data_IF_398711003883
#
_entry.id   IF_398711003883
#
_cell.length_a   1.000
_cell.length_b   1.000
_cell.length_c   1.000
_cell.angle_alpha   90.00
_cell.angle_beta   90.00
_cell.angle_gamma   90.00
#
_symmetry.space_group_name_H-M   'P 1'
#
loop_
_entity.id
_entity.type
_entity.pdbx_description
1 polymer ?
#
# COMPACT_ATOMS: atom_id res chain seq x y z
N UNK A 1 -5.70 -0.35 16.44
CA UNK A 1 -4.93 -0.50 15.51
C UNK A 1 -3.40 -0.75 15.65
N UNK A 2 -2.40 -0.93 14.79
CA UNK A 2 -1.56 -1.07 15.12
C UNK A 2 -0.67 -0.62 13.86
N UNK A 3 0.58 0.39 14.63
CA UNK A 3 0.93 1.57 13.92
C UNK A 3 2.65 0.78 13.08
N UNK A 4 2.39 1.38 11.83
CA UNK A 4 3.94 0.61 10.66
C UNK A 4 4.36 2.20 10.01
N UNK A 5 5.44 2.02 9.21
CA UNK A 5 5.79 3.44 8.13
C UNK A 5 6.30 2.42 7.47
N UNK A 6 6.17 3.11 5.93
CA UNK A 6 7.24 2.47 4.87
C UNK A 6 8.17 3.31 4.72
N UNK A 7 9.12 2.61 4.22
CA UNK A 7 10.56 2.23 3.89
C UNK A 7 10.66 3.60 2.89
N UNK A 8 9.86 3.90 2.00
CA UNK A 8 10.12 4.71 1.63
C UNK A 8 10.14 6.50 1.69
N UNK A 9 9.76 6.49 3.01
CA UNK A 9 9.79 7.65 3.99
C UNK A 9 11.28 8.21 4.26
N UNK A 10 12.62 7.71 3.85
CA UNK A 10 14.09 7.85 4.30
C UNK A 10 14.23 6.62 3.82
N UNK A 11 16.42 6.83 3.20
CA UNK A 11 16.96 6.48 2.63
C UNK A 11 17.42 5.34 2.51
N UNK A 12 17.83 4.04 2.02
CA UNK A 12 18.79 2.98 2.10
C UNK A 12 19.76 2.81 2.86
N UNK A 13 20.43 4.00 2.98
CA UNK A 13 21.86 3.80 4.10
C UNK A 13 21.04 4.13 5.25
N UNK A 14 20.16 4.88 6.00
CA UNK A 14 19.32 5.40 6.97
C UNK A 14 18.74 4.22 7.58
N UNK A 15 18.86 3.04 7.31
CA UNK A 15 18.08 1.66 7.56
C UNK A 15 18.42 1.49 9.13
N UNK A 16 19.99 1.50 9.50
CA UNK A 16 19.98 1.14 10.51
C UNK A 16 19.37 1.94 11.88
N UNK A 17 19.55 3.26 10.93
CA UNK A 17 19.25 4.87 12.52
C UNK A 17 17.73 4.58 12.45
N UNK A 18 17.01 4.51 11.39
CA UNK A 18 15.49 4.13 11.60
C UNK A 18 15.03 2.84 12.57
N UNK A 19 15.77 2.13 12.15
CA UNK A 19 15.46 0.70 13.40
C UNK A 19 15.68 0.88 14.67
N UNK A 20 16.29 1.93 15.06
CA UNK A 20 17.03 2.04 16.27
C UNK A 20 15.84 2.60 17.20
N UNK A 21 15.67 3.82 15.91
CA UNK A 21 14.40 4.83 16.17
C UNK A 21 13.09 3.93 16.33
N UNK A 22 12.62 2.75 15.43
CA UNK A 22 11.36 2.46 15.67
C UNK A 22 11.43 1.14 17.00
N UNK A 23 12.36 0.99 17.38
CA UNK A 23 12.37 0.28 18.56
C UNK A 23 12.54 0.70 20.08
N UNK A 24 12.84 2.17 19.90
CA UNK A 24 13.31 2.82 20.65
C UNK A 24 11.52 3.76 20.93
N UNK A 25 10.81 3.66 19.75
CA UNK A 25 9.15 4.26 19.95
C UNK A 25 8.09 2.64 20.40
N UNK A 26 8.67 1.70 20.06
CA UNK A 26 8.16 0.47 20.21
C UNK A 26 6.99 0.06 18.80
N UNK A 27 7.95 0.81 17.55
CA UNK A 27 7.50 0.80 16.68
C UNK A 27 7.52 -1.32 16.15
N UNK A 28 6.31 -1.86 15.96
CA UNK A 28 6.92 -3.41 15.17
C UNK A 28 6.70 -3.36 13.54
N UNK A 29 5.94 -2.70 13.09
CA UNK A 29 5.74 -2.87 11.49
C UNK A 29 6.62 -2.42 10.60
N UNK A 30 6.59 -2.74 9.87
CA UNK A 30 7.47 -2.08 8.27
C UNK A 30 6.49 -2.26 7.30
N UNK A 31 6.34 -1.40 6.60
CA UNK A 31 5.88 -1.66 5.27
C UNK A 31 7.23 -1.53 4.21
N UNK A 32 6.86 -2.28 3.13
CA UNK A 32 8.24 -2.04 1.95
C UNK A 32 8.00 -1.83 0.70
N UNK A 33 8.86 -1.10 -0.36
CA UNK A 33 8.76 -0.84 -1.55
C UNK A 33 9.84 -1.88 -1.97
N UNK A 34 9.45 -3.36 -2.52
CA UNK A 34 10.53 -4.14 -3.04
C UNK A 34 11.58 -3.66 -3.50
N UNK A 35 11.57 -2.97 -4.52
CA UNK A 35 12.59 -2.31 -5.40
C UNK A 35 13.69 -1.09 -4.48
N UNK A 36 13.49 -0.81 -3.55
CA UNK A 36 14.16 -0.21 -2.23
C UNK A 36 15.26 -0.86 -1.76
N UNK A 37 14.47 -2.46 -1.89
CA UNK A 37 16.00 -3.81 -1.47
C UNK A 37 16.60 -4.01 -2.39
N UNK A 38 16.01 -4.33 -3.60
CA UNK A 38 16.37 -4.95 -5.05
C UNK A 38 15.68 -4.13 -6.43
N UNK A 39 16.94 -4.22 -6.76
CA UNK A 39 16.61 -3.73 -8.29
C UNK A 39 15.63 -4.62 -9.13
N UNK A 40 15.77 -5.62 -8.91
CA UNK A 40 15.10 -7.23 -9.78
C UNK A 40 14.65 -7.70 -8.88
N UNK A 41 13.33 -7.46 -7.82
CA UNK A 41 12.74 -8.27 -6.85
C UNK A 41 12.63 -9.63 -7.01
N UNK A 42 11.78 -10.06 -8.53
CA UNK A 42 11.69 -11.26 -8.70
C UNK A 42 13.04 -12.29 -8.72
N UNK A 43 14.23 -11.53 -9.28
CA UNK A 43 15.95 -12.64 -9.13
C UNK A 43 15.85 -12.64 -7.94
N UNK A 44 15.87 -12.30 -6.97
CA UNK A 44 15.94 -13.20 -5.58
C UNK A 44 15.83 -14.56 -5.09
N UNK A 45 16.76 -15.02 -5.21
CA UNK A 45 16.96 -16.59 -4.41
C UNK A 45 16.41 -16.93 -3.24
N UNK A 46 15.61 -18.30 -2.96
CA UNK A 46 15.27 -18.30 -1.60
C UNK A 46 15.94 -18.21 -0.31
N UNK A 47 17.00 -18.12 -0.73
CA UNK A 47 18.17 -17.89 0.41
C UNK A 47 18.33 -16.70 1.09
N UNK A 48 18.41 -15.82 -0.02
CA UNK A 48 18.46 -14.55 0.13
C UNK A 48 17.51 -14.19 1.07
N UNK A 49 15.73 -13.86 0.14
CA UNK A 49 14.75 -13.83 0.78
C UNK A 49 14.65 -14.31 2.31
N UNK A 50 15.10 -15.64 2.78
CA UNK A 50 15.23 -15.83 4.10
C UNK A 50 15.85 -15.08 5.13
N UNK A 51 17.00 -14.73 4.46
CA UNK A 51 18.08 -13.90 5.34
C UNK A 51 17.56 -12.14 5.43
N UNK A 52 16.53 -11.96 4.30
CA UNK A 52 16.08 -10.54 4.35
C UNK A 52 15.32 -10.79 5.77
N UNK A 53 14.36 -11.85 5.25
CA UNK A 53 13.31 -11.83 6.89
C UNK A 53 13.82 -12.03 8.13
N UNK A 54 15.20 -12.95 8.24
CA UNK A 54 15.59 -13.10 9.17
C UNK A 54 16.65 -11.81 10.05
N UNK A 55 17.05 -10.93 9.17
CA UNK A 55 17.61 -9.64 9.09
C UNK A 55 16.30 -8.67 9.85
N UNK A 56 15.11 -8.61 9.29
CA UNK A 56 14.56 -7.60 10.28
C UNK A 56 13.73 -8.35 11.54
N UNK A 57 13.50 -9.88 11.20
CA UNK A 57 13.07 -10.40 12.63
C UNK A 57 13.65 -9.91 13.68
N UNK A 58 14.72 -10.55 13.58
CA UNK A 58 16.51 -10.24 14.70
C UNK A 58 15.90 -9.08 15.08
N UNK A 59 15.39 -8.05 14.61
CA UNK A 59 15.50 -6.69 14.73
C UNK A 59 14.63 -6.15 15.44
N UNK A 60 13.57 -7.30 15.75
CA UNK A 60 11.93 -7.12 16.64
C UNK A 60 11.49 -6.01 15.46
N UNK A 61 11.65 -6.39 14.13
CA UNK A 61 10.72 -5.64 13.08
C UNK A 61 10.12 -6.53 12.53
N UNK A 62 8.68 -6.31 11.95
CA UNK A 62 8.09 -7.11 11.43
C UNK A 62 7.48 -6.49 9.85
N UNK A 63 7.38 -7.36 9.07
CA UNK A 63 7.00 -7.05 7.68
C UNK A 63 5.74 -7.18 7.24
N UNK A 64 5.03 -6.10 7.25
CA UNK A 64 3.52 -6.40 7.38
C UNK A 64 3.05 -5.90 6.00
N UNK A 65 3.58 -5.16 5.19
CA UNK A 65 2.99 -4.95 3.51
C UNK A 65 3.83 -4.74 2.77
N UNK A 66 3.33 -4.76 1.18
CA UNK A 66 4.06 -4.28 0.61
C UNK A 66 3.71 -3.05 -0.53
N UNK A 67 4.09 -1.84 -0.55
CA UNK A 67 3.89 -0.76 -1.69
C UNK A 67 4.28 -0.61 -2.78
N UNK A 68 4.00 -0.02 -3.95
CA UNK A 68 4.78 0.88 -5.19
C UNK A 68 5.25 -0.73 -5.69
N UNK A 69 4.33 -1.86 -5.50
CA UNK A 69 5.25 -3.06 -6.46
C UNK A 69 5.54 -3.38 -7.95
N UNK A 70 4.35 -2.09 -8.39
CA UNK A 70 5.55 -2.01 -10.09
C UNK A 70 6.12 -0.89 -10.25
N UNK A 71 6.65 -0.14 -8.93
CA UNK A 71 7.49 0.88 -9.16
C UNK A 71 8.78 0.36 -10.29
N UNK A 72 9.50 1.48 -11.19
CA UNK A 72 10.46 1.22 -12.30
C UNK A 72 10.03 -0.19 -13.39
N UNK A 73 8.85 -0.27 -13.04
CA UNK A 73 8.62 -1.80 -14.28
C UNK A 73 7.50 -1.07 -15.52
N UNK A 74 8.00 -1.10 -16.87
CA UNK A 74 7.55 -0.41 -18.04
C UNK A 74 6.71 -1.29 -19.00
N UNK A 75 6.07 -1.49 -19.86
CA UNK A 75 5.58 -1.69 -20.71
C UNK A 75 4.01 -2.71 -20.01
N UNK A 76 4.28 -2.74 -18.11
CA UNK A 76 3.04 -3.71 -17.99
C UNK A 76 1.69 -2.48 -17.90
N UNK A 77 0.69 -3.08 -18.31
CA UNK A 77 -0.51 -2.33 -18.25
C UNK A 77 -1.72 -3.47 -18.17
N UNK A 78 -2.48 -2.75 -17.07
CA UNK A 78 -3.89 -3.52 -17.35
C UNK A 78 -5.02 -3.65 -19.02
N UNK A 79 -5.06 -2.10 -19.59
CA UNK A 79 -6.07 -2.14 -20.12
C UNK A 79 -5.39 -2.14 -21.48
N UNK A 80 -3.99 -1.89 -22.43
CA UNK A 80 -2.99 -1.59 -22.89
C UNK A 80 -3.67 -2.77 -23.93
N UNK A 81 -3.10 -4.18 -24.27
CA UNK A 81 -3.11 -5.15 -24.72
C UNK A 81 -3.36 -6.95 -23.69
N UNK A 82 -3.51 -7.39 -24.56
CA UNK A 82 -3.12 -8.77 -24.10
C UNK A 82 -2.09 -9.19 -23.65
N UNK A 83 -0.93 -9.30 -24.36
CA UNK A 83 0.63 -9.62 -24.00
C UNK A 83 0.71 -8.63 -22.71
N UNK A 84 0.73 -7.26 -22.35
CA UNK A 84 1.06 -6.42 -21.77
C UNK A 84 -0.30 -6.60 -20.07
N UNK A 85 -1.05 -7.13 -20.62
CA UNK A 85 -1.87 -7.52 -19.03
C UNK A 85 -0.90 -8.97 -18.70
N UNK A 86 -0.41 -9.80 -19.65
CA UNK A 86 -0.24 -10.96 -19.04
C UNK A 86 0.95 -10.83 -18.57
N UNK A 87 2.07 -9.98 -18.75
CA UNK A 87 3.13 -9.78 -18.42
C UNK A 87 3.04 -8.77 -17.02
N UNK A 88 1.78 -8.17 -17.05
CA UNK A 88 1.66 -7.59 -16.09
C UNK A 88 1.14 -8.56 -14.63
N UNK A 89 0.56 -9.80 -14.90
CA UNK A 89 0.02 -10.70 -13.98
C UNK A 89 1.15 -11.46 -13.58
N UNK A 90 2.12 -11.72 -14.82
CA UNK A 90 3.00 -12.61 -14.39
C UNK A 90 4.18 -11.96 -13.33
N UNK A 91 4.02 -10.36 -13.31
CA UNK A 91 4.99 -9.76 -12.54
C UNK A 91 4.24 -10.30 -11.23
N UNK A 92 2.94 -9.36 -10.94
CA UNK A 92 2.43 -9.63 -9.81
C UNK A 92 2.37 -11.09 -9.10
N UNK A 93 2.01 -12.18 -9.40
CA UNK A 93 1.84 -13.06 -9.58
C UNK A 93 3.52 -13.65 -8.58
N UNK A 94 4.84 -13.22 -9.33
CA UNK A 94 5.66 -13.50 -8.77
C UNK A 94 6.19 -12.59 -7.42
N UNK A 95 5.87 -10.70 -7.41
CA UNK A 95 5.64 -10.32 -6.11
C UNK A 95 4.79 -11.12 -4.83
N UNK A 96 3.60 -12.25 -5.43
CA UNK A 96 2.94 -12.19 -3.94
C UNK A 96 3.99 -13.38 -3.64
N UNK A 97 4.52 -14.59 -4.79
CA UNK A 97 5.20 -15.63 -4.41
C UNK A 97 6.06 -15.03 -3.01
N UNK A 98 7.18 -13.76 -3.33
CA UNK A 98 7.79 -13.24 -2.80
C UNK A 98 7.29 -12.57 -1.20
N UNK A 99 6.47 -11.87 -1.33
CA UNK A 99 6.05 -11.73 -0.18
C UNK A 99 5.22 -12.76 0.54
N UNK A 100 4.92 -13.62 0.52
CA UNK A 100 4.10 -15.26 1.09
C UNK A 100 5.81 -15.57 1.76
N UNK A 101 7.15 -15.68 1.12
CA UNK A 101 8.17 -16.72 1.59
C UNK A 101 8.44 -15.40 2.47
N UNK A 102 8.62 -13.95 2.48
CA UNK A 102 9.45 -12.89 3.61
C UNK A 102 7.88 -12.90 4.69
N UNK A 103 6.89 -13.04 4.72
CA UNK A 103 5.74 -13.45 5.62
C UNK A 103 4.76 -11.94 5.17
N UNK A 104 4.89 -11.19 4.89
CA UNK A 104 4.09 -10.12 4.42
C UNK A 104 2.50 -10.35 4.12
N UNK A 105 1.47 -9.43 4.36
CA UNK A 105 0.15 -9.93 4.38
C UNK A 105 -0.74 -9.36 3.41
N UNK A 106 0.00 -8.04 3.08
CA UNK A 106 -0.97 -6.80 2.48
C UNK A 106 0.13 -5.89 1.45
N UNK A 107 -0.33 -6.31 -0.33
CA UNK A 107 0.10 -5.86 -0.95
C UNK A 107 -0.76 -5.14 -1.77
N UNK A 108 -0.20 -3.25 -1.60
CA UNK A 108 -0.95 -2.70 -2.32
C UNK A 108 -0.58 -2.04 -3.72
N UNK A 109 -2.10 -2.49 -4.28
CA UNK A 109 -1.97 -2.20 -5.86
C UNK A 109 -2.23 -0.74 -6.19
N UNK A 110 -1.51 0.25 -6.09
CA UNK A 110 -1.85 1.74 -6.20
C UNK A 110 -1.82 1.97 -7.35
N UNK A 111 -0.31 1.67 -8.28
CA UNK A 111 0.08 2.48 -9.14
C UNK A 111 -0.89 3.00 -10.83
N UNK A 112 -0.99 4.03 -10.96
CA UNK A 112 -2.07 4.35 -12.07
C UNK A 112 -1.54 4.36 -12.87
N UNK A 113 0.15 4.48 -13.57
CA UNK A 113 0.13 4.62 -14.88
C UNK A 113 0.58 2.46 -15.17
N UNK A 114 -0.03 2.19 -15.05
CA UNK A 114 -0.31 0.96 -14.93
C UNK A 114 -1.53 0.21 -15.07
N UNK A 115 -2.77 1.18 -14.99
CA UNK A 115 -4.09 0.73 -15.07
C UNK A 115 -4.99 1.84 -15.88
N UNK A 116 -3.83 3.02 -16.29
CA UNK A 116 -4.36 3.66 -17.34
C UNK A 116 -5.50 3.21 -18.55
N UNK A 117 -6.78 3.59 -18.53
CA UNK A 117 -7.49 2.80 -19.19
C UNK A 117 -8.07 2.69 -20.51
N UNK A 118 -6.72 3.71 -21.66
CA UNK A 118 -6.80 3.76 -22.52
C UNK A 118 -8.08 4.30 -23.21
N UNK A 119 -8.77 5.13 -22.94
CA UNK A 119 -10.42 5.29 -23.45
C UNK A 119 -11.37 4.24 -23.50
N UNK A 120 -11.42 2.74 -22.82
CA UNK A 120 -11.88 2.37 -22.82
C UNK A 120 -13.18 2.40 -21.78
N UNK A 121 -14.31 2.44 -22.07
CA UNK A 121 -15.91 2.88 -21.24
C UNK A 121 -15.61 2.02 -20.19
N UNK A 122 -16.25 2.57 -18.79
CA UNK A 122 -16.34 1.74 -17.35
C UNK A 122 -16.32 0.70 -17.42
N UNK A 123 -17.52 0.00 -18.19
CA UNK A 123 -17.91 -1.30 -18.50
C UNK A 123 -17.31 -2.09 -19.11
N UNK A 124 -16.50 -1.60 -20.23
CA UNK A 124 -15.32 -2.51 -20.49
C UNK A 124 -13.76 -2.45 -19.54
N UNK A 125 -13.44 -1.42 -19.08
CA UNK A 125 -12.67 -1.49 -18.10
C UNK A 125 -13.29 -2.97 -16.88
N UNK A 126 -14.13 -3.04 -16.56
CA UNK A 126 -14.84 -3.54 -15.71
C UNK A 126 -14.54 -5.17 -16.13
N UNK A 127 -15.23 -5.60 -17.46
CA UNK A 127 -14.95 -6.50 -18.22
C UNK A 127 -13.39 -7.40 -18.20
N UNK A 128 -12.65 -6.37 -18.18
CA UNK A 128 -11.42 -6.91 -18.22
C UNK A 128 -10.75 -6.68 -16.60
N UNK A 129 -11.46 -6.36 -15.86
CA UNK A 129 -10.43 -6.13 -14.56
C UNK A 129 -11.24 -6.74 -14.00
N UNK A 130 -12.40 -7.24 -13.48
CA UNK A 130 -13.07 -8.52 -12.70
C UNK A 130 -12.23 -9.77 -12.76
N UNK A 131 -12.32 -10.35 -14.13
CA UNK A 131 -11.30 -11.77 -14.29
C UNK A 131 -10.13 -11.85 -13.25
N UNK A 132 -9.43 -10.53 -13.98
CA UNK A 132 -7.86 -10.23 -13.72
C UNK A 132 -7.52 -10.20 -12.25
N UNK A 133 -8.66 -9.88 -11.29
CA UNK A 133 -8.06 -9.63 -10.10
C UNK A 133 -8.48 -10.60 -9.67
N UNK A 134 -9.66 -11.73 -10.24
CA UNK A 134 -10.16 -12.76 -9.82
C UNK A 134 -8.99 -14.10 -9.94
N UNK A 135 -8.52 -13.78 -10.60
CA UNK A 135 -7.03 -14.79 -11.17
C UNK A 135 -5.52 -14.40 -10.09
N UNK A 136 -5.78 -13.27 -9.68
CA UNK A 136 -4.62 -12.87 -8.38
C UNK A 136 -5.38 -12.81 -7.49
N UNK A 137 -6.63 -13.16 -7.23
CA UNK A 137 -7.19 -13.15 -5.67
C UNK A 137 -6.88 -15.12 -5.30
N UNK A 138 -7.22 -15.48 -6.16
CA UNK A 138 -7.17 -17.35 -6.09
C UNK A 138 -5.32 -17.55 -5.57
N UNK A 139 -4.69 -16.99 -6.47
CA UNK A 139 -2.98 -16.93 -5.94
C UNK A 139 -2.55 -16.21 -4.77
N UNK A 140 -3.54 -15.10 -4.27
CA UNK A 140 -3.02 -14.53 -3.33
C UNK A 140 -3.82 -15.38 -1.98
N UNK A 141 -4.68 -15.71 -1.97
CA UNK A 141 -4.93 -17.05 -0.91
C UNK A 141 -3.80 -17.97 -0.97
N UNK A 142 -3.81 -18.21 -2.43
CA UNK A 142 -2.27 -19.80 -1.91
C UNK A 142 -1.52 -18.99 -1.34
N UNK A 143 -0.87 -18.05 -1.78
CA UNK A 143 0.57 -17.17 -1.21
C UNK A 143 0.27 -16.51 0.60
N UNK A 144 -0.65 -16.85 0.61
CA UNK A 144 -1.12 -16.06 2.33
C UNK A 144 -0.78 -14.89 2.59
N UNK A 145 -1.72 -14.11 1.29
CA UNK A 145 -1.34 -12.85 0.78
C UNK A 145 -2.83 -12.28 0.56
N UNK A 146 -2.87 -11.02 0.87
CA UNK A 146 -4.04 -10.07 0.48
C UNK A 146 -3.51 -8.74 -1.04
N UNK A 147 -4.08 -9.33 -2.24
CA UNK A 147 -4.16 -7.38 -2.98
C UNK A 147 -5.34 -6.81 -2.31
N UNK A 148 -4.20 -5.62 -2.29
CA UNK A 148 -5.15 -4.45 -2.31
C UNK A 148 -5.28 -3.55 -2.61
N UNK A 149 -6.70 -3.10 -4.04
CA UNK A 149 -6.79 -2.29 -4.63
C UNK A 149 -6.70 -0.31 -3.87
N UNK A 150 -5.70 -0.07 -4.32
CA UNK A 150 -6.10 1.33 -3.54
C UNK A 150 -6.47 2.17 -4.96
N UNK A 151 -7.64 3.34 -4.17
CA UNK A 151 -8.42 4.22 -4.69
C UNK A 151 -7.22 5.69 -5.23
N UNK A 152 -7.15 5.80 -6.61
CA UNK A 152 -6.08 6.72 -6.65
C UNK A 152 -6.73 8.19 -7.20
N UNK A 153 -6.67 8.99 -6.70
CA UNK A 153 -6.70 10.40 -7.46
C UNK A 153 -6.73 10.85 -8.78
N UNK A 154 -7.44 11.18 -9.59
CA UNK A 154 -6.98 11.62 -11.14
C UNK A 154 -5.95 12.48 -11.05
N UNK A 155 -5.65 13.51 -9.85
CA UNK A 155 -4.77 14.63 -9.63
C UNK A 155 -3.15 13.66 -9.86
N UNK A 156 -3.17 12.26 -10.20
CA UNK A 156 -2.17 11.00 -9.80
C UNK A 156 -1.83 10.46 -11.09
N UNK A 157 -3.10 11.15 -12.05
CA UNK A 157 -2.72 10.52 -13.03
C UNK A 157 -3.52 9.25 -13.63
N UNK A 158 -4.66 8.57 -12.26
CA UNK A 158 -5.18 7.82 -12.50
C UNK A 158 -6.63 8.23 -13.08
N UNK A 159 -6.97 7.16 -14.04
CA UNK A 159 -8.48 7.25 -14.98
C UNK A 159 -9.69 5.72 -14.53
N UNK A 160 -9.04 4.87 -13.60
CA UNK A 160 -9.37 3.93 -13.26
C UNK A 160 -9.77 3.17 -11.77
N UNK A 161 -10.26 3.06 -10.99
CA UNK A 161 -10.60 3.19 -9.67
C UNK A 161 -9.69 4.13 -8.98
N UNK A 162 -10.63 5.76 -8.93
CA UNK A 162 -10.54 7.03 -8.51
C UNK A 162 -10.95 7.31 -7.39
N UNK A 163 -11.58 6.35 -6.40
CA UNK A 163 -12.55 7.14 -5.19
C UNK A 163 -12.49 6.04 -4.82
N UNK A 164 -13.26 6.13 -3.70
CA UNK A 164 -13.54 5.05 -2.22
C UNK A 164 -14.91 4.30 -2.94
N UNK A 165 -15.85 4.54 -3.39
CA UNK A 165 -17.17 4.03 -3.94
C UNK A 165 -16.57 2.90 -4.91
N UNK A 166 -15.81 3.38 -6.14
CA UNK A 166 -15.26 2.69 -7.06
C UNK A 166 -14.58 1.51 -6.71
N UNK A 167 -13.54 2.13 -5.63
CA UNK A 167 -12.82 0.45 -4.84
C UNK A 167 -13.79 -0.33 -4.79
N UNK A 168 -14.86 0.16 -3.87
CA UNK A 168 -15.29 -1.03 -3.48
C UNK A 168 -16.55 -1.48 -3.61
N UNK A 169 -17.05 -1.12 -4.99
CA UNK A 169 -17.69 -2.00 -6.33
C UNK A 169 -16.33 -2.81 -6.86
N UNK A 170 -15.50 -2.77 -6.88
CA UNK A 170 -14.46 -3.42 -7.72
C UNK A 170 -14.40 -4.68 -6.97
N UNK A 171 -14.23 -4.28 -5.67
CA UNK A 171 -14.01 -5.79 -4.62
C UNK A 171 -15.07 -6.21 -4.28
N UNK A 172 -16.42 -6.12 -4.57
CA UNK A 172 -17.47 -6.91 -4.24
C UNK A 172 -18.06 -7.10 -5.96
N UNK A 173 -17.77 -7.17 -6.87
CA UNK A 173 -18.13 -7.45 -8.02
C UNK A 173 -16.77 -8.93 -8.14
N UNK A 174 -15.64 -8.40 -7.87
CA UNK A 174 -14.83 -9.73 -7.85
C UNK A 174 -14.75 -10.84 -6.79
N UNK A 175 -15.06 -10.32 -5.48
CA UNK A 175 -15.42 -10.94 -4.67
C UNK A 175 -14.92 -11.95 -3.76
N UNK A 176 -14.05 -12.06 -3.64
CA UNK A 176 -12.56 -13.05 -3.23
C UNK A 176 -11.99 -12.28 -2.20
N UNK A 177 -11.86 -13.38 -1.32
CA UNK A 177 -11.18 -13.04 0.20
C UNK A 177 -9.47 -12.50 -0.45
N UNK A 178 -8.74 -12.79 -1.33
CA UNK A 178 -7.34 -12.57 -1.74
C UNK A 178 -7.79 -11.23 -2.41
N UNK A 179 -8.34 -10.41 -2.77
CA UNK A 179 -8.85 -9.26 -3.48
C UNK A 179 -9.36 -8.18 -2.35
N UNK A 180 -9.10 -7.33 -1.76
CA UNK A 180 -9.73 -6.15 -0.65
C UNK A 180 -9.64 -5.13 -1.11
N UNK A 181 -9.69 -4.12 -0.21
CA UNK A 181 -9.78 -2.74 -0.51
C UNK A 181 -8.47 -2.26 0.78
N UNK A 182 -7.81 -1.04 -0.14
CA UNK A 182 -6.97 -0.15 0.05
C UNK A 182 -7.22 1.32 0.88
N UNK A 183 -7.49 2.06 1.34
CA UNK A 183 -7.53 3.65 1.38
C UNK A 183 -6.52 4.42 1.76
N UNK A 184 -5.94 5.37 1.55
CA UNK A 184 -4.85 6.04 1.45
C UNK A 184 -5.58 7.68 2.11
N UNK A 185 -5.60 8.60 3.31
CA UNK A 185 -5.64 9.35 3.68
C UNK A 185 -5.51 10.47 2.84
N UNK A 186 -4.21 10.63 2.12
CA UNK A 186 -4.11 12.50 1.27
C UNK A 186 -4.76 11.53 -0.25
N UNK A 187 -5.41 10.25 -0.41
CA UNK A 187 -6.02 10.48 -1.85
C UNK A 187 -7.43 10.84 -1.18
N UNK A 188 -8.20 10.30 -0.41
CA UNK A 188 -9.56 10.93 0.47
C UNK A 188 -9.67 12.47 0.31
N UNK A 189 -8.37 13.07 0.84
CA UNK A 189 -8.31 14.45 1.02
C UNK A 189 -8.31 14.91 -0.19
N UNK A 190 -7.29 14.67 -1.39
CA UNK A 190 -7.86 15.26 -2.40
C UNK A 190 -8.75 14.96 -3.28
N UNK A 191 -9.52 14.41 -3.21
CA UNK A 191 -10.81 13.33 -3.84
C UNK A 191 -12.14 14.68 -2.81
N UNK A 192 -11.58 14.88 -2.00
CA UNK A 192 -12.46 15.60 -1.38
C UNK A 192 -13.92 15.21 -0.84
N UNK A 193 -13.13 13.65 -0.23
CA UNK A 193 -14.32 12.70 -0.21
C UNK A 193 -14.95 12.82 1.15
N UNK A 194 -16.23 12.61 1.64
CA UNK A 194 -16.69 12.67 2.98
C UNK A 194 -15.65 11.17 3.69
N UNK A 195 -14.92 12.16 4.66
CA UNK A 195 -14.03 10.70 5.36
C UNK A 195 -14.69 9.58 5.93
N UNK A 196 -16.32 10.18 7.35
CA UNK A 196 -16.92 8.93 7.61
C UNK A 196 -17.47 8.32 6.78
N UNK A 197 -18.18 8.74 5.93
CA UNK A 197 -18.93 7.92 5.07
C UNK A 197 -18.33 6.85 3.99
N UNK A 198 -16.48 7.37 3.67
CA UNK A 198 -15.69 6.73 2.85
C UNK A 198 -15.34 5.43 3.39
N UNK A 199 -14.76 5.99 4.89
CA UNK A 199 -13.94 5.09 5.87
C UNK A 199 -15.44 3.62 6.08
N UNK A 200 -16.29 4.37 6.90
CA UNK A 200 -17.73 3.27 7.51
C UNK A 200 -17.82 2.48 5.93
N UNK A 201 -18.47 2.54 4.77
CA UNK A 201 -18.65 2.08 3.94
C UNK A 201 -17.66 1.15 3.26
N UNK A 202 -16.59 1.36 3.74
CA UNK A 202 -15.35 0.49 3.25
C UNK A 202 -15.05 -0.42 4.21
N UNK A 203 -15.37 -0.51 5.47
CA UNK A 203 -14.91 -1.22 6.42
C UNK A 203 -15.00 -2.72 6.39
N UNK A 204 -16.03 -3.15 5.81
CA UNK A 204 -16.05 -4.81 5.30
C UNK A 204 -15.14 -4.97 4.31
N UNK A 205 -14.48 -4.27 3.85
CA UNK A 205 -13.23 -4.55 2.65
C UNK A 205 -12.03 -4.00 2.80
N UNK A 206 -11.97 -3.32 3.94
CA UNK A 206 -10.37 -2.69 4.29
C UNK A 206 -9.64 -3.88 4.93
N UNK A 207 -8.65 -3.56 4.16
CA UNK A 207 -7.71 -4.36 4.25
C UNK A 207 -6.04 -3.48 4.88
N UNK A 208 -6.10 -2.66 4.90
CA UNK A 208 -5.03 -1.64 4.58
C UNK A 208 -5.37 -0.50 4.67
N UNK A 209 -4.33 0.14 5.87
CA UNK A 209 -4.52 1.53 5.49
C UNK A 209 -3.36 2.34 5.44
N UNK A 210 -3.16 3.93 4.48
CA UNK A 210 -1.84 4.70 4.83
C UNK A 210 -2.47 5.68 5.35
N UNK A 211 -1.46 6.79 6.46
CA UNK A 211 -1.91 7.67 7.15
C UNK A 211 -0.60 8.55 5.81
N UNK A 212 -1.23 9.05 5.16
CA UNK A 212 -0.44 10.20 4.21
C UNK A 212 -1.24 11.38 4.01
N UNK A 213 -0.22 12.16 3.40
CA UNK A 213 -0.26 13.31 2.98
C UNK A 213 -0.39 13.88 1.49
N UNK A 214 -1.30 14.45 0.59
CA UNK A 214 -1.60 14.40 -0.86
C UNK A 214 0.34 14.71 -0.81
N UNK A 215 0.28 14.21 -2.53
CA UNK A 215 1.76 14.32 -3.05
C UNK A 215 2.68 13.20 -2.28
N UNK A 216 2.46 12.41 -0.73
CA UNK A 216 3.37 12.02 -0.61
C UNK A 216 4.11 12.84 0.68
N UNK A 217 3.48 14.35 0.80
CA UNK A 217 3.82 15.12 1.35
C UNK A 217 4.31 14.41 3.48
N UNK A 218 5.15 15.87 3.91
CA UNK A 218 4.87 14.56 5.56
C UNK A 218 4.14 14.99 6.60
N UNK A 219 3.84 13.64 6.72
CA UNK A 219 2.67 13.26 8.20
C UNK A 219 2.89 14.57 9.10
N UNK A 220 2.06 15.03 10.05
CA UNK A 220 2.91 15.85 11.21
C UNK A 220 3.37 16.79 11.29
N UNK A 221 3.83 17.29 10.13
CA UNK A 221 4.28 18.45 9.63
C UNK A 221 3.55 19.76 9.31
N UNK A 222 4.65 21.21 8.96
CA UNK A 222 3.85 22.50 8.94
C UNK A 222 3.50 21.94 7.47
N UNK A 223 1.78 22.44 7.15
CA UNK A 223 1.11 21.86 5.85
C UNK A 223 0.78 20.49 5.73
N UNK A 224 0.40 19.63 6.91
CA UNK A 224 -0.36 18.62 7.23
C UNK A 224 -1.79 19.26 6.81
N UNK A 225 -2.44 18.33 5.93
CA UNK A 225 -3.67 18.87 5.29
C UNK A 225 -5.13 18.05 5.20
N UNK A 226 -4.57 16.22 5.68
CA UNK A 226 -5.53 15.68 6.04
C UNK A 226 -6.08 15.63 7.49
N UNK A 227 -7.24 15.39 7.50
CA UNK A 227 -7.81 15.20 8.67
C UNK A 227 -7.95 14.02 9.82
N UNK A 228 -6.43 13.80 9.73
CA UNK A 228 -5.97 12.99 10.35
C UNK A 228 -6.91 12.15 12.01
N UNK A 229 -7.34 13.28 12.72
CA UNK A 229 -8.01 13.07 14.42
C UNK A 229 -9.51 12.65 13.32
N UNK A 230 -10.13 13.15 12.64
CA UNK A 230 -11.37 12.63 12.02
C UNK A 230 -10.95 11.16 11.71
N UNK A 231 -10.42 10.57 10.95
CA UNK A 231 -9.80 9.63 10.05
C UNK A 231 -9.55 8.26 11.40
N UNK A 232 -9.00 8.99 12.11
CA UNK A 232 -8.67 7.92 13.31
C UNK A 232 -9.52 7.68 14.31
N UNK A 233 -10.54 8.65 14.64
CA UNK A 233 -11.71 8.47 15.56
C UNK A 233 -12.45 7.27 14.45
N UNK A 234 -13.02 7.77 13.28
CA UNK A 234 -13.95 6.77 12.59
C UNK A 234 -13.30 5.33 12.55
N UNK A 235 -12.00 4.93 12.55
CA UNK A 235 -11.27 4.10 12.18
C UNK A 235 -11.65 3.24 13.60
N UNK A 236 -11.50 4.10 14.58
CA UNK A 236 -11.88 3.48 16.04
C UNK A 236 -13.23 2.99 16.11
N UNK A 237 -14.04 3.91 16.42
CA UNK A 237 -15.10 3.83 16.32
C UNK A 237 -15.65 2.36 15.31
N UNK A 238 -15.29 1.88 14.24
CA UNK A 238 -15.10 1.20 13.31
C UNK A 238 -14.56 -0.01 13.87
N UNK A 239 -14.34 -0.25 15.06
CA UNK A 239 -13.40 -1.27 15.20
C UNK A 239 -12.11 -1.58 14.28
N UNK A 240 -11.61 -0.99 13.80
CA UNK A 240 -10.49 -1.19 12.56
C UNK A 240 -8.83 -1.73 13.75
N UNK A 241 -8.94 -2.94 13.57
CA UNK A 241 -7.45 -3.50 13.89
C UNK A 241 -6.61 -3.89 13.19
N UNK A 242 -6.64 -4.01 12.43
CA UNK A 242 -5.35 -4.25 11.37
C UNK A 242 -4.24 -2.95 11.17
N UNK A 243 -3.43 -3.02 10.44
CA UNK A 243 -2.12 -2.12 10.33
C UNK A 243 -3.02 -0.84 9.40
N UNK A 244 -2.25 0.26 10.43
CA UNK A 244 -2.48 1.90 9.33
C UNK A 244 -0.56 1.73 9.72
N UNK A 245 -0.05 2.28 8.24
CA UNK A 245 1.04 2.88 7.85
C UNK A 245 1.04 4.03 7.43
N UNK A 246 2.36 4.58 8.46
CA UNK A 246 3.31 5.91 7.56
C UNK A 246 3.32 5.60 5.83
N UNK A 247 2.80 7.14 5.08
CA UNK A 247 3.23 6.82 3.65
C UNK A 247 3.93 8.20 3.43
N UNK A 248 5.09 8.32 3.32
CA UNK A 248 5.62 9.61 3.32
C UNK A 248 6.81 9.65 2.17
N UNK A 249 7.36 10.50 1.33
CA UNK A 249 8.86 10.27 0.40
C UNK A 249 9.39 10.54 1.21
N UNK A 250 10.40 10.42 1.39
CA UNK A 250 12.13 10.84 1.81
C UNK A 250 12.24 12.49 1.39
N UNK A 251 13.19 12.86 2.21
CA UNK A 251 14.22 14.30 1.91
C UNK A 251 15.58 14.12 1.42
N UNK A 252 15.74 15.11 1.09
CA UNK A 252 17.70 15.36 0.23
C UNK A 252 17.97 14.90 1.47
N UNK A 253 17.87 15.73 2.77
CA UNK A 253 18.64 15.73 3.92
C UNK A 253 18.28 14.28 5.16
N UNK A 254 18.77 13.91 5.98
CA UNK A 254 18.82 13.29 7.10
C UNK A 254 17.38 12.68 7.38
N UNK A 255 16.35 11.68 7.20
CA UNK A 255 15.33 11.40 7.24
C UNK A 255 14.65 11.14 8.34
N UNK A 256 15.49 10.32 9.83
CA UNK A 256 15.32 10.38 11.33
C UNK A 256 14.61 11.21 11.65
N UNK A 257 15.11 12.71 12.05
CA UNK A 257 13.93 13.35 12.39
C UNK A 257 12.53 13.68 12.02
N UNK A 258 12.59 13.64 10.97
CA UNK A 258 11.20 13.79 9.96
C UNK A 258 10.66 12.70 10.46
N UNK A 259 10.98 11.44 9.94
CA UNK A 259 10.22 9.70 10.70
C UNK A 259 9.92 10.45 11.78
N UNK A 260 11.10 10.54 13.38
CA UNK A 260 10.64 10.30 14.48
C UNK A 260 9.13 11.02 14.71
N UNK A 261 9.02 12.33 14.16
CA UNK A 261 8.25 13.43 13.96
C UNK A 261 6.62 12.35 13.70
N UNK A 262 6.72 12.14 12.31
CA UNK A 262 5.51 11.29 11.73
C UNK A 262 4.99 10.01 12.85
N UNK A 263 6.02 9.68 13.52
CA UNK A 263 5.78 8.03 14.14
C UNK A 263 5.05 8.58 15.83
N UNK A 264 5.46 9.66 16.15
CA UNK A 264 5.08 10.12 17.49
C UNK A 264 4.07 10.68 17.03
N UNK A 265 4.12 11.69 16.08
CA UNK A 265 1.98 12.59 15.76
C UNK A 265 0.95 11.30 15.17
N UNK A 266 1.62 10.03 14.67
CA UNK A 266 0.74 8.87 14.09
C UNK A 266 0.26 8.26 15.79
N UNK A 267 1.43 8.04 16.30
CA UNK A 267 1.22 7.12 17.65
C UNK A 267 -0.04 7.89 18.46
N UNK A 268 0.08 9.18 18.62
CA UNK A 268 -0.70 10.42 19.71
C UNK A 268 -1.98 10.05 19.10
N UNK A 269 -2.30 10.26 17.46
CA UNK A 269 -3.66 9.94 17.25
C UNK A 269 -4.07 8.52 17.03
N UNK A 270 -3.17 7.61 15.87
CA UNK A 270 -4.31 6.23 15.63
C UNK A 270 -3.84 5.01 16.78
N UNK A 271 -3.13 5.09 17.88
CA UNK A 271 -2.81 4.27 19.00
C UNK A 271 -3.28 4.98 19.90
#
# INVERSE_FOLDING_TARGET
>A
MKLSISNIAWNSNEDEEIILLLNKLGIRGLEIAPTKFWERPLDCGPKELLQFKQYWEQRNIQLIAMQSLLFGQHGLNLFSNVESRNKLKEYVLGIMDLAGKIGVKALVFGSPKNRLSNGLSKSEQLDIAIPFFAELAEAAVIENVTLCIEPNPSQYGCDFITNSDEGIQLVQEVNHAGFQLHLDAGALTLNNENISSAIEKSMPYLSHFHISEPYLNKVGGEGSVSPHREIAEVLKENEYKNWVSIEMKNGDNSNAGTVERALKYASEIYV
#
